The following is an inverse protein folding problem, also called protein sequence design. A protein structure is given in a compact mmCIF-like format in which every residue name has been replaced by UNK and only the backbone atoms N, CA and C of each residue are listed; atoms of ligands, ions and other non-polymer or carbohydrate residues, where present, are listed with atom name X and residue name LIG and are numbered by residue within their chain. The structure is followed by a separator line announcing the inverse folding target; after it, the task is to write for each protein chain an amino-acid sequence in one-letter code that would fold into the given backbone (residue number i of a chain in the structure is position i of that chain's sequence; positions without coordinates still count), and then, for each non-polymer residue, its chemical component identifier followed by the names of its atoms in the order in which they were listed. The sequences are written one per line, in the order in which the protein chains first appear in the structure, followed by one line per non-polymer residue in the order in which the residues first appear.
data_IF_237570007178
#
_entry.id   IF_237570007178
#
_cell.length_a   1.000
_cell.length_b   1.000
_cell.length_c   1.000
_cell.angle_alpha   90.00
_cell.angle_beta   90.00
_cell.angle_gamma   90.00
#
_symmetry.space_group_name_H-M   'P 1'
#
loop_
_entity.id
_entity.type
_entity.pdbx_description
1 polymer ?
#
# COMPACT_ATOMS: atom_id res chain seq x y z
N UNK A 1 -16.34 -29.02 -2.76
CA UNK A 1 -15.08 -28.58 -1.72
C UNK A 1 -14.38 -28.02 -2.84
N UNK A 2 -14.64 -26.35 -2.96
CA UNK A 2 -13.76 -25.62 -3.58
C UNK A 2 -12.23 -25.42 -3.10
N UNK A 3 -10.89 -25.80 -3.27
CA UNK A 3 -9.96 -25.78 -2.50
C UNK A 3 -9.45 -24.40 -3.59
N UNK A 4 -9.50 -23.13 -2.58
CA UNK A 4 -8.90 -22.01 -3.60
C UNK A 4 -7.42 -22.44 -3.21
N UNK A 5 -6.51 -22.45 -4.22
CA UNK A 5 -4.92 -22.41 -4.56
C UNK A 5 -5.08 -21.52 -4.27
N UNK A 6 -4.20 -21.13 -3.49
CA UNK A 6 -3.68 -19.64 -3.48
C UNK A 6 -2.34 -19.84 -3.35
N UNK A 7 -1.65 -19.22 -4.41
CA UNK A 7 -0.06 -18.93 -4.68
C UNK A 7 0.47 -17.90 -3.84
N UNK A 8 1.10 -18.76 -2.74
CA UNK A 8 1.53 -17.84 -1.99
C UNK A 8 2.59 -17.09 -2.19
N UNK A 9 3.52 -17.56 -2.83
CA UNK A 9 4.34 -16.66 -4.07
C UNK A 9 4.30 -15.72 -4.76
N UNK A 10 2.93 -15.62 -5.67
CA UNK A 10 2.32 -14.71 -6.22
C UNK A 10 2.22 -13.47 -5.25
N UNK A 11 1.38 -13.94 -4.34
CA UNK A 11 0.70 -12.68 -3.36
C UNK A 11 2.29 -12.54 -2.62
N UNK A 12 3.41 -12.75 -2.36
CA UNK A 12 4.62 -12.53 -1.94
C UNK A 12 5.05 -11.28 -3.13
N UNK A 13 5.20 -11.70 -3.80
CA UNK A 13 5.74 -10.90 -5.45
C UNK A 13 5.05 -9.63 -5.31
N UNK A 14 3.82 -9.88 -5.33
CA UNK A 14 2.51 -8.60 -5.50
C UNK A 14 2.94 -7.59 -4.26
N UNK A 15 2.76 -8.01 -3.34
CA UNK A 15 2.74 -7.12 -1.81
C UNK A 15 3.84 -6.89 -1.85
N UNK A 16 5.36 -7.10 -2.29
CA UNK A 16 6.56 -6.60 -1.99
C UNK A 16 6.68 -5.49 -3.64
N UNK A 17 5.55 -5.31 -4.80
CA UNK A 17 5.77 -4.38 -6.13
C UNK A 17 4.38 -3.49 -4.89
N UNK A 18 3.47 -3.55 -4.59
CA UNK A 18 3.09 -3.10 -4.45
C UNK A 18 3.22 -2.12 -2.91
N UNK A 19 4.01 -2.68 -2.19
CA UNK A 19 5.29 -1.30 -1.39
C UNK A 19 6.06 -0.48 -1.91
N UNK A 20 6.83 -1.43 -2.97
CA UNK A 20 7.56 -0.19 -4.44
C UNK A 20 6.75 1.06 -4.14
N UNK A 21 5.76 0.76 -5.18
CA UNK A 21 4.56 1.95 -5.71
C UNK A 21 4.16 2.53 -4.63
N UNK A 22 3.79 1.93 -3.16
CA UNK A 22 2.99 3.04 -1.94
C UNK A 22 4.30 3.61 -1.60
N UNK A 23 5.67 3.42 -1.19
CA UNK A 23 6.46 3.91 -1.29
C UNK A 23 6.85 5.37 -2.29
N UNK A 24 6.88 5.38 -3.52
CA UNK A 24 6.96 6.04 -4.57
C UNK A 24 5.90 6.93 -4.24
N UNK A 25 4.92 6.57 -4.34
CA UNK A 25 3.74 7.52 -3.79
C UNK A 25 4.06 8.48 -2.90
N UNK A 26 4.34 8.09 -1.31
CA UNK A 26 4.49 8.84 -0.64
C UNK A 26 5.57 9.87 -0.80
N UNK A 27 6.90 9.77 -1.45
CA UNK A 27 7.68 10.57 -1.64
C UNK A 27 7.34 11.55 -3.16
N UNK A 28 6.50 11.26 -3.83
CA UNK A 28 5.38 12.36 -4.46
C UNK A 28 4.67 13.25 -4.49
N UNK A 29 4.18 12.22 -3.55
CA UNK A 29 2.89 13.33 -2.46
C UNK A 29 3.95 14.26 -1.64
N UNK A 30 5.07 14.08 -0.92
CA UNK A 30 5.72 14.92 -0.21
C UNK A 30 6.72 15.63 -0.88
N UNK A 31 6.79 15.77 -2.49
CA UNK A 31 7.39 16.63 -3.51
C UNK A 31 6.53 17.77 -3.65
N UNK A 32 5.08 17.30 -4.14
CA UNK A 32 3.92 18.39 -4.40
C UNK A 32 3.84 19.01 -3.22
N UNK A 33 4.39 19.02 -1.88
CA UNK A 33 3.85 19.48 -0.48
C UNK A 33 5.16 20.56 -0.39
N UNK A 34 6.00 20.21 -0.94
CA UNK A 34 7.51 20.86 -0.84
C UNK A 34 7.15 22.14 -1.93
N UNK A 35 6.37 21.67 -3.22
CA UNK A 35 6.43 22.56 -3.85
C UNK A 35 5.25 23.77 -3.49
N UNK A 36 4.13 22.82 -3.43
CA UNK A 36 3.20 24.29 -2.72
C UNK A 36 3.74 25.02 -1.76
N UNK A 37 5.01 24.35 -1.07
CA UNK A 37 5.34 25.39 -0.06
C UNK A 37 6.49 26.69 -0.45
N UNK A 38 6.54 26.70 -1.84
CA UNK A 38 7.39 27.07 -2.86
C UNK A 38 6.70 28.19 -3.04
N UNK A 39 5.46 27.96 -3.71
CA UNK A 39 4.59 28.43 -4.40
C UNK A 39 3.98 29.45 -3.85
N UNK A 40 3.25 29.37 -2.24
CA UNK A 40 2.79 30.49 -1.59
C UNK A 40 3.52 31.71 -1.10
N UNK A 41 5.30 31.64 -0.88
CA UNK A 41 6.10 32.70 -0.89
C UNK A 41 6.32 32.94 -2.42
N UNK A 42 5.91 32.93 -3.72
CA UNK A 42 5.94 33.80 -4.56
C UNK A 42 4.81 33.93 -5.26
N UNK A 43 3.35 33.82 -5.06
CA UNK A 43 2.48 33.82 -5.85
C UNK A 43 1.33 34.38 -4.95
N UNK A 44 0.95 35.49 -4.94
CA UNK A 44 -0.40 35.97 -3.96
C UNK A 44 -1.44 36.61 -4.96
N UNK A 45 -2.60 36.40 -3.65
CA UNK A 45 -3.55 36.70 -4.20
C UNK A 45 -4.75 35.60 -3.93
N UNK A 46 -6.16 36.01 -4.70
CA UNK A 46 -7.27 35.31 -4.05
C UNK A 46 -7.31 34.05 -4.86
N UNK A 47 -6.92 34.52 -5.77
CA UNK A 47 -6.47 32.66 -7.12
C UNK A 47 -5.41 31.80 -6.12
N UNK A 48 -4.69 32.56 -6.06
CA UNK A 48 -3.58 31.77 -5.48
C UNK A 48 -3.67 31.32 -4.14
N UNK A 49 -4.57 31.40 -3.47
CA UNK A 49 -5.20 31.05 -1.94
C UNK A 49 -6.31 29.95 -2.35
N UNK A 50 -6.97 30.06 -3.33
CA UNK A 50 -7.94 28.81 -3.84
C UNK A 50 -6.97 27.82 -4.52
N UNK A 51 -5.98 27.89 -5.16
CA UNK A 51 -5.22 26.93 -5.80
C UNK A 51 -4.92 26.34 -4.80
N UNK A 52 -4.09 26.82 -3.87
CA UNK A 52 -3.25 26.14 -2.89
C UNK A 52 -3.76 25.36 -2.43
N UNK A 53 -4.78 26.14 -1.57
CA UNK A 53 -6.37 25.17 -0.80
C UNK A 53 -7.04 24.20 -1.47
N UNK A 54 -6.98 23.95 -2.90
CA UNK A 54 -7.20 23.00 -3.42
C UNK A 54 -6.44 21.94 -3.70
N UNK A 55 -5.15 22.34 -3.86
CA UNK A 55 -3.91 21.25 -3.77
C UNK A 55 -3.93 20.75 -2.76
N UNK A 56 -3.79 21.34 -1.37
CA UNK A 56 -3.64 20.84 -0.22
C UNK A 56 -4.63 19.48 0.33
N UNK A 57 -5.98 20.15 -0.17
CA UNK A 57 -7.20 19.29 -0.23
C UNK A 57 -6.59 17.91 -0.79
N UNK A 58 -6.12 18.15 -2.47
CA UNK A 58 -5.74 17.05 -3.20
C UNK A 58 -4.72 16.41 -2.64
N UNK A 59 -3.53 17.05 -2.24
CA UNK A 59 -3.21 16.04 -1.07
C UNK A 59 -3.00 15.37 -0.06
N UNK A 60 -4.03 15.54 0.75
CA UNK A 60 -5.20 15.47 1.77
C UNK A 60 -5.68 13.83 1.33
N UNK A 61 -6.08 13.97 -0.14
CA UNK A 61 -6.95 12.54 -0.31
C UNK A 61 -6.00 11.85 -0.70
N UNK A 62 -4.87 12.15 -1.80
CA UNK A 62 -3.57 11.22 -2.07
C UNK A 62 -3.35 10.26 -1.17
N UNK A 63 -3.38 10.88 -0.21
CA UNK A 63 -2.27 10.47 1.57
C UNK A 63 -3.27 9.58 2.23
N UNK A 64 -4.70 9.95 2.23
CA UNK A 64 -5.71 8.61 2.55
C UNK A 64 -5.99 7.54 1.64
N UNK A 65 -5.74 7.86 0.49
CA UNK A 65 -5.59 6.84 -1.22
C UNK A 65 -4.23 5.55 -0.36
N UNK A 66 -3.15 6.29 -0.41
CA UNK A 66 -2.12 5.32 -0.08
C UNK A 66 -2.00 5.05 0.69
N UNK A 67 -2.57 5.71 2.29
CA UNK A 67 -2.88 4.44 3.48
C UNK A 67 -3.66 3.38 3.08
N UNK A 68 -4.98 3.54 2.68
CA UNK A 68 -5.85 2.44 2.44
C UNK A 68 -5.14 1.47 1.37
N UNK A 69 -4.78 2.03 0.30
CA UNK A 69 -3.75 0.76 -0.22
C UNK A 69 -2.97 0.04 0.69
N UNK A 70 -1.61 0.83 1.44
CA UNK A 70 -1.39 0.29 2.22
C UNK A 70 -1.69 -0.81 3.21
N UNK A 71 -2.73 -0.21 3.86
CA UNK A 71 -3.98 -1.58 4.65
C UNK A 71 -4.16 -2.64 3.94
N UNK A 72 -4.77 -2.73 2.73
CA UNK A 72 -4.84 -3.65 2.15
C UNK A 72 -3.68 -4.47 1.20
N UNK A 73 -2.75 -4.03 1.12
CA UNK A 73 -1.03 -4.68 1.10
C UNK A 73 -0.98 -4.98 2.01
N UNK A 74 -0.89 -5.23 3.31
CA UNK A 74 -0.77 -5.50 4.90
C UNK A 74 -1.81 -6.71 5.23
N UNK A 75 -2.65 -6.32 4.89
CA UNK A 75 -4.34 -7.56 4.75
C UNK A 75 -3.36 -8.85 3.81
N UNK A 76 -3.05 -8.19 2.53
CA UNK A 76 -3.14 -9.38 1.84
C UNK A 76 -1.64 -10.06 2.15
N UNK A 77 -0.61 -9.51 2.30
CA UNK A 77 0.64 -10.07 3.37
C UNK A 77 0.38 -11.25 4.69
N UNK A 78 -0.38 -10.50 5.47
CA UNK A 78 -1.36 -11.13 5.99
C UNK A 78 -1.66 -12.75 5.94
N UNK A 79 -2.71 -12.86 4.89
CA UNK A 79 -3.21 -13.59 4.38
C UNK A 79 -2.45 -14.23 4.02
N UNK A 80 -1.49 -14.04 2.88
CA UNK A 80 -0.20 -14.76 2.11
C UNK A 80 0.22 -15.53 3.60
N UNK A 81 1.22 -15.48 4.67
CA UNK A 81 1.70 -16.02 5.52
C UNK A 81 0.61 -17.31 6.30
N UNK A 82 -0.56 -16.84 6.52
CA UNK A 82 -1.51 -17.77 7.29
C UNK A 82 -1.87 -19.04 6.12
N UNK A 83 -1.83 -18.87 5.07
CA UNK A 83 -1.84 -19.67 3.70
C UNK A 83 -0.26 -20.63 4.12
N UNK A 84 0.50 -20.17 3.98
CA UNK A 84 1.49 -20.96 3.72
C UNK A 84 2.09 -21.27 5.60
N UNK A 85 1.62 -20.93 6.51
CA UNK A 85 1.74 -21.94 8.09
C UNK A 85 0.45 -23.15 7.72
N UNK A 86 -0.61 -22.69 7.17
CA UNK A 86 -1.99 -23.91 6.83
C UNK A 86 -0.97 -25.04 6.18
N UNK A 87 0.20 -24.96 5.39
CA UNK A 87 0.03 -25.57 4.40
C UNK A 87 1.49 -26.54 5.13
N UNK A 88 2.03 -26.19 5.74
CA UNK A 88 3.31 -26.12 6.46
C UNK A 88 2.93 -27.44 7.39
N UNK A 89 1.29 -26.95 8.11
CA UNK A 89 1.10 -27.79 9.53
C UNK A 89 0.19 -28.82 8.43
N UNK A 90 -0.28 -28.74 8.00
CA UNK A 90 -0.90 -29.68 7.04
C UNK A 90 0.37 -30.59 6.45
N UNK A 91 1.81 -30.54 5.86
CA UNK A 91 2.42 -31.30 5.57
C UNK A 91 3.11 -32.14 6.78
N UNK A 92 3.61 -31.46 7.69
CA UNK A 92 3.40 -31.70 9.02
C UNK A 92 3.07 -32.73 9.71
N UNK A 93 1.48 -32.84 9.53
CA UNK A 93 0.79 -33.79 10.02
C UNK A 93 0.51 -35.12 9.05
N UNK A 94 0.51 -34.85 7.83
CA UNK A 94 1.14 -35.93 6.70
C UNK A 94 1.88 -36.77 7.39
N UNK A 95 3.31 -36.15 7.28
CA UNK A 95 4.57 -36.55 7.78
C UNK A 95 4.42 -37.48 8.83
N UNK A 96 3.81 -37.11 10.04
CA UNK A 96 3.88 -37.75 11.03
C UNK A 96 3.06 -38.47 11.10
N UNK A 97 1.77 -38.96 10.08
CA UNK A 97 1.05 -40.69 9.61
C UNK A 97 1.60 -41.10 8.77
N UNK A 98 2.82 -41.00 7.91
CA UNK A 98 3.57 -41.67 6.80
C UNK A 98 5.28 -42.16 8.04
N UNK A 99 4.91 -42.39 8.75
CA UNK A 99 5.91 -43.10 10.08
C UNK A 99 5.71 -44.55 10.05
#
# INVERSE_FOLDING_TARGET
MNIIETNTETMKTDTGTISGYISNLRNASKAIEGIIGTLSGSWEGEAATTYETRLKNDVTKLNELIDAISELNQGTQTAGTRYEQCENNVADIISSINV
#
